data_IF_423050879826
#
_entry.id   IF_423050879826
#
_cell.length_a   1.000
_cell.length_b   1.000
_cell.length_c   1.000
_cell.angle_alpha   90.00
_cell.angle_beta   90.00
_cell.angle_gamma   90.00
#
_symmetry.space_group_name_H-M   'P 1'
#
loop_
_entity.id
_entity.type
_entity.pdbx_description
1 polymer ?
#
# COMPACT_ATOMS: atom_id res chain seq x y z
N UNK A 1 -15.06 0.50 -2.28
CA UNK A 1 -14.16 0.26 -3.36
C UNK A 1 -14.62 1.05 -4.70
N UNK A 2 -14.23 2.36 -4.86
CA UNK A 2 -14.49 2.95 -5.88
C UNK A 2 -13.53 2.88 -7.02
N UNK A 3 -14.45 2.98 -8.17
CA UNK A 3 -14.04 2.67 -9.57
C UNK A 3 -13.03 4.28 -9.73
N UNK A 4 -11.67 3.87 -9.18
CA UNK A 4 -11.07 5.29 -10.16
C UNK A 4 -10.26 4.86 -11.61
N UNK A 5 -11.40 4.69 -12.59
CA UNK A 5 -10.97 4.11 -13.92
C UNK A 5 -11.31 5.90 -14.84
N UNK A 6 -10.72 6.60 -14.65
CA UNK A 6 -10.05 7.23 -15.89
C UNK A 6 -8.70 7.95 -15.86
N UNK A 7 -7.76 7.17 -15.73
CA UNK A 7 -6.46 7.20 -15.65
C UNK A 7 -6.16 8.29 -17.25
N UNK A 8 -6.84 9.59 -17.59
CA UNK A 8 -6.61 10.12 -18.12
C UNK A 8 -4.93 10.77 -18.51
N UNK A 9 -5.11 9.87 -20.23
CA UNK A 9 -3.70 9.87 -20.69
C UNK A 9 -2.74 10.88 -20.00
N UNK A 10 -1.93 11.10 -19.99
CA UNK A 10 -0.68 12.17 -20.08
C UNK A 10 -1.08 13.06 -21.40
N UNK A 11 -1.22 14.28 -21.36
CA UNK A 11 -1.89 15.14 -22.17
C UNK A 11 -0.69 14.96 -23.46
N UNK A 12 -0.86 14.29 -24.48
CA UNK A 12 0.34 14.20 -25.30
C UNK A 12 0.24 15.91 -25.84
N UNK A 13 1.91 15.76 -26.04
CA UNK A 13 3.09 16.81 -26.16
C UNK A 13 2.40 17.38 -28.06
N UNK A 14 1.82 18.19 -28.06
CA UNK A 14 1.04 18.25 -29.48
C UNK A 14 1.93 18.97 -30.13
N UNK A 15 2.58 18.96 -31.18
CA UNK A 15 3.48 19.39 -32.10
C UNK A 15 2.73 20.58 -32.76
N UNK A 16 3.26 22.23 -32.04
CA UNK A 16 2.88 23.39 -32.38
C UNK A 16 2.33 24.04 -33.68
N UNK A 17 3.15 23.32 -34.83
CA UNK A 17 3.03 23.26 -36.40
C UNK A 17 1.91 22.50 -36.72
N UNK A 18 1.58 21.65 -36.34
CA UNK A 18 0.55 20.67 -36.78
C UNK A 18 -0.89 20.91 -36.43
N UNK A 19 -1.37 21.80 -35.97
CA UNK A 19 -2.16 22.37 -35.08
C UNK A 19 -3.06 23.06 -35.69
N UNK A 20 -4.33 22.85 -36.27
CA UNK A 20 -5.09 23.91 -37.03
C UNK A 20 -5.64 25.14 -36.24
N UNK A 21 -5.86 26.42 -36.50
CA UNK A 21 -6.55 27.48 -35.81
C UNK A 21 -7.48 27.34 -34.59
N UNK A 22 -8.34 26.22 -35.22
CA UNK A 22 -9.83 25.89 -34.29
C UNK A 22 -9.04 25.36 -33.16
N UNK A 23 -8.20 23.97 -33.58
CA UNK A 23 -7.49 23.56 -32.52
C UNK A 23 -6.62 24.14 -31.36
N UNK A 24 -5.87 25.34 -31.75
CA UNK A 24 -5.31 26.09 -31.26
C UNK A 24 -6.01 26.95 -30.49
N UNK A 25 -7.35 27.62 -30.97
CA UNK A 25 -8.70 28.15 -30.23
C UNK A 25 -8.90 27.42 -29.23
N UNK A 26 -9.09 26.15 -28.94
CA UNK A 26 -9.57 25.39 -28.15
C UNK A 26 -8.23 24.56 -26.96
N UNK A 27 -7.11 24.54 -27.41
CA UNK A 27 -5.94 24.75 -26.77
C UNK A 27 -6.15 25.68 -25.37
N UNK A 28 -6.41 26.69 -26.04
CA UNK A 28 -5.82 28.08 -25.43
C UNK A 28 -7.37 28.17 -24.04
N UNK A 29 -8.43 27.67 -24.56
CA UNK A 29 -9.86 27.61 -23.94
C UNK A 29 -9.60 26.71 -22.18
N UNK A 30 -9.11 26.01 -23.18
CA UNK A 30 -9.13 24.46 -21.84
C UNK A 30 -7.76 24.68 -21.43
N UNK A 31 -6.72 25.44 -21.62
CA UNK A 31 -5.54 26.06 -20.50
C UNK A 31 -5.83 27.28 -19.69
N UNK A 32 -7.05 28.38 -20.09
CA UNK A 32 -7.69 29.44 -19.26
C UNK A 32 -8.66 28.42 -18.35
N UNK A 33 -9.14 27.53 -18.80
CA UNK A 33 -10.26 26.61 -17.97
C UNK A 33 -9.36 25.86 -16.79
N UNK A 34 -7.63 25.45 -17.40
CA UNK A 34 -7.00 24.69 -16.42
C UNK A 34 -6.49 25.39 -15.19
N UNK A 35 -6.35 26.80 -15.84
CA UNK A 35 -5.66 28.11 -14.73
C UNK A 35 -6.54 28.19 -13.96
N UNK A 36 -7.86 27.98 -14.06
CA UNK A 36 -9.51 28.99 -13.52
C UNK A 36 -9.85 27.51 -12.59
N UNK A 37 -10.05 25.92 -13.03
CA UNK A 37 -10.22 25.33 -12.31
C UNK A 37 -8.97 24.10 -11.69
N UNK A 38 -8.04 24.65 -11.98
CA UNK A 38 -6.73 24.00 -11.40
C UNK A 38 -6.11 24.12 -9.94
N UNK A 39 -6.97 24.94 -9.02
CA UNK A 39 -6.89 24.85 -7.88
C UNK A 39 -7.10 24.16 -7.17
N UNK A 40 -8.17 23.19 -7.19
CA UNK A 40 -8.65 22.48 -6.78
C UNK A 40 -7.91 21.04 -6.84
N UNK A 41 -7.25 20.47 -7.59
CA UNK A 41 -6.24 19.00 -7.24
C UNK A 41 -4.99 19.24 -6.52
N UNK A 42 -4.36 20.26 -6.08
CA UNK A 42 -3.14 20.60 -5.59
C UNK A 42 -3.93 20.93 -4.13
N UNK A 43 -4.86 21.38 -3.67
CA UNK A 43 -5.80 21.29 -2.27
C UNK A 43 -6.00 19.89 -1.67
N UNK A 44 -6.43 18.84 -2.62
CA UNK A 44 -6.70 17.43 -2.30
C UNK A 44 -5.87 16.55 -1.24
N UNK A 45 -4.95 17.21 -1.73
CA UNK A 45 -4.00 15.99 -1.48
C UNK A 45 -3.16 17.08 -0.39
N UNK A 46 -3.17 18.47 -0.29
CA UNK A 46 -2.78 19.29 0.96
C UNK A 46 -3.84 19.18 2.39
N UNK A 47 -5.07 19.06 1.92
CA UNK A 47 -5.60 18.70 2.78
C UNK A 47 -5.67 18.08 3.80
N UNK A 48 -5.24 16.22 3.15
CA UNK A 48 -5.16 15.32 4.45
C UNK A 48 -3.59 15.38 5.03
N UNK A 49 -2.29 16.03 4.47
CA UNK A 49 -1.68 16.72 4.93
C UNK A 49 -1.01 17.59 5.98
N UNK A 50 -2.51 18.29 5.56
CA UNK A 50 -2.82 19.54 6.78
C UNK A 50 -3.31 19.18 8.14
N UNK A 51 -3.95 18.23 8.05
CA UNK A 51 -5.18 17.17 9.23
C UNK A 51 -3.76 16.95 9.88
N UNK A 52 -2.71 15.90 9.30
CA UNK A 52 -1.74 15.32 10.06
C UNK A 52 -1.01 16.14 10.74
N UNK A 53 -0.35 17.70 10.23
CA UNK A 53 0.71 18.56 10.78
C UNK A 53 -0.49 19.20 11.62
N UNK A 54 -1.72 19.05 11.61
CA UNK A 54 -2.19 20.05 12.85
C UNK A 54 -2.43 18.75 14.15
N UNK A 55 -1.73 17.59 14.22
CA UNK A 55 -1.76 17.37 15.32
C UNK A 55 -0.58 16.97 15.76
N UNK A 56 0.68 17.59 15.15
CA UNK A 56 2.15 17.76 15.61
C UNK A 56 3.34 16.52 15.02
N UNK A 57 2.56 15.50 14.25
CA UNK A 57 3.21 14.30 13.69
C UNK A 57 4.20 14.53 13.19
N UNK A 58 5.55 14.74 13.42
CA UNK A 58 6.60 14.83 12.24
C UNK A 58 6.33 13.78 10.91
N UNK A 59 6.98 14.15 9.61
CA UNK A 59 6.91 13.31 8.78
C UNK A 59 7.36 11.75 8.95
N UNK A 60 8.44 11.98 10.02
CA UNK A 60 8.92 10.62 10.75
C UNK A 60 8.03 10.00 11.26
N UNK A 61 7.31 10.30 12.11
CA UNK A 61 6.00 9.92 12.35
C UNK A 61 5.41 9.16 12.44
N UNK A 62 4.70 10.05 10.97
CA UNK A 62 3.84 9.55 9.84
C UNK A 62 4.04 7.82 9.29
N UNK A 63 4.95 7.88 8.97
CA UNK A 63 5.72 6.82 8.30
C UNK A 63 6.70 5.93 9.68
N UNK A 64 6.69 5.86 10.70
CA UNK A 64 6.83 4.86 11.79
C UNK A 64 5.81 4.34 11.99
N UNK A 65 4.33 4.83 12.17
CA UNK A 65 3.22 4.42 12.21
C UNK A 65 2.68 3.20 11.40
N UNK A 66 3.17 3.91 9.78
CA UNK A 66 2.63 2.96 8.45
C UNK A 66 3.16 2.00 8.46
N UNK A 67 4.34 2.10 9.10
CA UNK A 67 5.42 0.67 9.32
C UNK A 67 5.27 -0.28 10.40
N UNK A 68 4.39 0.05 11.30
CA UNK A 68 4.17 -0.83 12.24
C UNK A 68 2.60 -1.30 12.22
N UNK A 69 1.74 -0.78 11.78
CA UNK A 69 0.67 -0.83 10.58
C UNK A 69 0.59 -1.61 9.71
N UNK A 70 1.66 -2.32 8.46
CA UNK A 70 2.32 -2.75 7.85
C UNK A 70 2.90 -4.45 8.47
N UNK A 71 3.41 -3.95 9.65
CA UNK A 71 4.01 -5.37 10.34
C UNK A 71 2.67 -6.18 11.40
N UNK A 72 1.74 -5.47 11.94
CA UNK A 72 0.58 -6.07 12.21
C UNK A 72 -0.48 -6.50 11.24
N UNK A 73 -0.33 -6.31 9.77
CA UNK A 73 -1.25 -6.62 8.69
C UNK A 73 -0.59 -7.68 8.42
N UNK A 74 0.48 -7.71 8.62
CA UNK A 74 1.80 -8.86 8.17
C UNK A 74 1.57 -10.04 8.69
N UNK A 75 1.36 -9.87 10.24
CA UNK A 75 1.71 -11.18 11.11
C UNK A 75 0.20 -11.44 11.10
N UNK A 76 -1.25 -11.01 10.85
CA UNK A 76 -2.42 -11.67 10.65
C UNK A 76 -2.36 -12.89 9.73
N UNK A 77 -2.17 -11.97 8.66
CA UNK A 77 -2.34 -13.02 7.05
C UNK A 77 -2.16 -14.53 7.45
N UNK A 78 -0.89 -14.90 7.95
CA UNK A 78 0.67 -15.99 7.93
C UNK A 78 -0.64 -16.89 8.99
N UNK A 79 -1.15 -16.08 10.04
CA UNK A 79 -2.13 -16.18 11.16
C UNK A 79 -3.40 -17.33 10.49
N UNK A 80 -3.90 -16.96 10.05
CA UNK A 80 -5.09 -17.10 9.54
C UNK A 80 -5.14 -18.08 8.47
N UNK A 81 -3.81 -18.03 7.66
CA UNK A 81 -4.03 -18.88 6.29
C UNK A 81 -3.53 -19.88 7.29
N UNK A 82 -2.64 -20.51 8.19
CA UNK A 82 -2.29 -21.20 8.93
C UNK A 82 -3.81 -21.97 9.41
N UNK A 83 -4.22 -21.34 10.18
CA UNK A 83 -5.91 -21.97 10.88
C UNK A 83 -6.74 -22.01 9.84
N UNK A 84 -7.00 -21.61 8.74
CA UNK A 84 -7.71 -22.15 7.14
C UNK A 84 -6.73 -23.22 6.88
N UNK A 85 -6.16 -23.28 6.53
CA UNK A 85 -5.26 -24.21 5.71
C UNK A 85 -5.15 -25.60 6.59
N UNK A 86 -4.96 -25.61 7.91
CA UNK A 86 -5.08 -26.91 8.76
C UNK A 86 -6.91 -27.14 8.71
N UNK A 87 -7.41 -26.04 8.75
CA UNK A 87 -8.92 -26.72 8.67
C UNK A 87 -9.68 -27.28 7.19
N UNK A 88 -8.98 -26.78 6.38
CA UNK A 88 -9.21 -27.19 5.12
C UNK A 88 -8.64 -28.32 4.78
N UNK A 89 -7.70 -28.66 5.26
CA UNK A 89 -6.36 -29.93 4.92
C UNK A 89 -7.17 -31.16 5.83
N UNK A 90 -7.48 -30.53 6.82
CA UNK A 90 -8.33 -31.96 7.69
C UNK A 90 -9.31 -32.29 7.31
N UNK A 91 -9.64 -31.30 6.64
CA UNK A 91 -11.55 -31.73 6.34
C UNK A 91 -11.47 -31.93 4.61
N UNK A 92 -10.78 -31.75 4.18
CA UNK A 92 -10.20 -32.50 2.45
C UNK A 92 -9.31 -34.07 2.67
N UNK A 93 -8.91 -33.81 3.66
CA UNK A 93 -7.87 -35.58 4.26
C UNK A 93 -9.20 -36.52 4.59
N UNK A 94 -10.28 -35.95 5.58
CA UNK A 94 -10.94 -36.66 5.91
C UNK A 94 -11.85 -37.40 5.01
N UNK A 95 -12.54 -36.12 4.14
CA UNK A 95 -13.79 -36.24 3.29
C UNK A 95 -12.82 -36.96 2.36
N UNK A 96 -11.75 -37.30 1.41
CA UNK A 96 -11.11 -37.63 -0.04
C UNK A 96 -10.81 -38.81 0.67
N UNK A 97 -10.19 -38.99 1.80
CA UNK A 97 -9.45 -40.33 2.06
C UNK A 97 -10.12 -41.52 3.61
N UNK A 98 -11.53 -40.81 3.46
CA UNK A 98 -12.12 -41.68 4.57
C UNK A 98 -12.83 -43.39 3.90
N UNK A 99 -13.03 -43.21 2.52
CA UNK A 99 -13.35 -44.42 1.74
C UNK A 99 -12.48 -45.18 1.62
N UNK A 100 -10.92 -44.80 2.14
CA UNK A 100 -9.53 -45.30 1.64
C UNK A 100 -9.25 -46.64 2.98
N UNK A 101 -9.84 -46.15 4.12
CA UNK A 101 -9.33 -46.32 5.53
C UNK A 101 -9.45 -45.24 6.31
N UNK A 102 -8.70 -45.60 7.51
CA UNK A 102 -8.26 -45.21 8.70
C UNK A 102 -7.55 -43.95 8.41
N UNK A 103 -8.09 -42.76 8.24
CA UNK A 103 -6.91 -41.43 8.02
C UNK A 103 -6.24 -41.07 9.26
N UNK A 104 -4.98 -41.17 9.22
CA UNK A 104 -4.56 -40.84 10.27
C UNK A 104 -4.07 -39.16 9.64
N UNK A 105 -4.27 -38.59 10.36
CA UNK A 105 -3.83 -36.88 10.12
C UNK A 105 -2.97 -36.22 11.09
N UNK A 106 -1.64 -35.71 10.69
CA UNK A 106 -0.28 -35.85 11.08
C UNK A 106 -0.41 -34.14 10.58
N UNK A 107 -0.25 -33.12 11.47
CA UNK A 107 -0.01 -31.88 11.12
C UNK A 107 1.44 -31.51 10.85
N UNK A 108 1.89 -31.05 10.10
CA UNK A 108 3.44 -30.71 9.83
C UNK A 108 3.84 -29.40 10.48
N UNK A 109 4.75 -29.45 11.42
CA UNK A 109 4.65 -28.64 12.45
C UNK A 109 6.32 -27.49 11.71
N UNK A 110 6.77 -28.22 10.96
CA UNK A 110 7.81 -28.08 10.44
C UNK A 110 7.82 -27.15 9.27
N UNK A 111 6.66 -27.52 8.23
CA UNK A 111 6.36 -26.79 7.16
C UNK A 111 5.63 -25.31 7.42
N UNK A 112 4.23 -25.76 8.73
CA UNK A 112 3.95 -24.46 9.40
C UNK A 112 5.23 -23.50 10.24
N UNK A 113 6.13 -23.68 10.85
CA UNK A 113 6.85 -22.92 10.94
C UNK A 113 7.90 -22.16 10.01
N UNK A 114 8.39 -22.92 9.33
CA UNK A 114 9.29 -22.58 7.97
C UNK A 114 7.68 -21.11 7.11
N UNK A 115 6.57 -21.98 6.87
CA UNK A 115 5.56 -20.59 6.18
C UNK A 115 5.56 -19.61 7.03
N UNK A 116 5.52 -19.72 8.46
CA UNK A 116 5.04 -18.42 9.51
C UNK A 116 6.62 -17.61 9.25
N UNK A 117 7.53 -17.92 9.42
CA UNK A 117 9.12 -17.81 9.24
C UNK A 117 9.19 -16.98 8.10
N UNK A 118 9.13 -17.24 6.85
CA UNK A 118 9.08 -16.71 5.59
C UNK A 118 8.40 -15.46 5.47
N UNK A 119 7.33 -15.78 6.05
CA UNK A 119 6.11 -14.76 6.03
C UNK A 119 6.44 -13.55 6.92
N UNK A 120 6.83 -13.85 8.40
CA UNK A 120 7.24 -12.60 9.21
C UNK A 120 8.70 -12.11 8.65
N UNK A 121 9.57 -12.99 7.66
CA UNK A 121 10.66 -12.06 7.03
C UNK A 121 9.95 -11.63 5.71
N UNK A 122 9.06 -12.02 4.98
CA UNK A 122 8.46 -10.87 3.65
C UNK A 122 7.87 -9.62 4.46
N UNK A 123 7.36 -9.87 6.05
CA UNK A 123 6.65 -8.82 6.38
C UNK A 123 7.85 -7.61 7.00
N UNK A 124 8.78 -8.12 7.79
CA UNK A 124 9.78 -7.23 8.23
C UNK A 124 10.29 -6.47 6.97
N UNK A 125 10.78 -7.44 5.62
CA UNK A 125 11.47 -7.31 4.46
C UNK A 125 11.23 -5.75 4.13
N UNK A 126 9.65 -5.88 3.61
CA UNK A 126 8.71 -4.75 3.30
C UNK A 126 8.19 -3.78 4.13
N UNK A 127 8.53 -4.18 5.60
CA UNK A 127 8.98 -2.76 6.46
C UNK A 127 10.49 -2.38 6.64
N UNK A 128 11.47 -2.92 6.36
CA UNK A 128 12.87 -2.46 5.70
C UNK A 128 12.81 -0.74 4.98
N UNK A 129 12.09 -0.83 4.19
CA UNK A 129 11.80 0.61 3.34
C UNK A 129 11.65 1.64 4.39
N UNK A 130 11.04 1.73 4.43
CA UNK A 130 9.69 2.86 5.79
C UNK A 130 10.80 2.82 7.20
N UNK A 131 11.09 1.75 7.80
CA UNK A 131 11.99 1.65 8.58
C UNK A 131 13.53 2.54 8.04
N UNK A 132 14.17 2.04 7.07
CA UNK A 132 15.41 2.69 6.49
C UNK A 132 15.44 3.98 6.76
N UNK A 133 13.87 4.56 5.93
CA UNK A 133 13.97 5.77 5.87
C UNK A 133 13.38 6.56 7.07
N UNK A 134 13.10 5.91 7.84
CA UNK A 134 12.50 6.47 9.75
C UNK A 134 14.03 7.15 10.39
N UNK A 135 15.15 5.77 10.35
CA UNK A 135 16.29 5.59 10.80
C UNK A 135 17.36 6.93 10.22
N UNK A 136 16.98 7.57 9.13
CA UNK A 136 17.91 8.20 8.33
C UNK A 136 17.82 9.65 8.99
N UNK A 137 16.40 9.83 9.74
CA UNK A 137 15.42 11.25 9.93
C UNK A 137 15.76 11.46 11.58
N UNK A 138 16.47 10.40 11.94
CA UNK A 138 16.47 10.42 13.90
C UNK A 138 17.08 10.00 14.24
N UNK A 139 18.73 11.26 14.33
CA UNK A 139 19.26 11.80 15.67
C UNK A 139 19.40 13.69 15.94
N UNK A 140 19.37 14.06 14.69
CA UNK A 140 20.09 15.65 14.70
C UNK A 140 19.16 16.36 14.80
N UNK A 141 17.58 16.06 14.38
CA UNK A 141 16.58 16.82 14.10
C UNK A 141 16.16 17.49 15.77
N UNK A 142 16.19 16.54 16.77
CA UNK A 142 15.64 16.99 18.24
C UNK A 142 16.85 17.99 19.04
N UNK A 143 17.83 18.59 18.65
CA UNK A 143 18.95 19.60 19.18
C UNK A 143 18.78 20.48 18.22
N UNK A 144 18.02 21.23 17.56
CA UNK A 144 18.44 22.14 17.02
C UNK A 144 16.79 23.27 17.43
N UNK A 145 15.97 22.89 18.26
CA UNK A 145 14.77 23.42 18.48
C UNK A 145 14.96 24.07 19.77
N UNK A 146 16.25 24.77 20.13
CA UNK A 146 16.01 25.34 21.27
C UNK A 146 17.17 26.43 20.63
#
# INVERSE_FOLDING_TARGET
MGIHLLAVAAPQEYDPASLTPDEQAYLDQVATWSAEDGGYQHQQNTRESATLRAIGLSKEQLRGMLAVEGVLIAGIGPILGIVLGLVFGWAGAVTALSLMGDVRYTVPWTDLAAVLAIALLAGLLASVLPARAAARASPVAALGAE
#
